data_IF_966241443695
#
_entry.id   IF_966241443695
#
_cell.length_a   1.000
_cell.length_b   1.000
_cell.length_c   1.000
_cell.angle_alpha   90.00
_cell.angle_beta   90.00
_cell.angle_gamma   90.00
#
_symmetry.space_group_name_H-M   'P 1'
#
loop_
_entity.id
_entity.type
_entity.pdbx_description
1 polymer ?
#
# COMPACT_ATOMS: atom_id res chain seq x y z
N UNK A 1 -5.52 16.18 -9.83
CA UNK A 1 -6.07 15.00 -8.40
C UNK A 1 -4.83 14.25 -8.20
N UNK A 2 -3.91 14.04 -7.39
CA UNK A 2 -3.14 13.60 -6.98
C UNK A 2 -3.30 12.27 -7.03
N UNK A 3 -3.11 11.69 -7.71
CA UNK A 3 -3.09 9.95 -7.52
C UNK A 3 -1.98 9.40 -6.84
N UNK A 4 -2.17 9.14 -4.84
CA UNK A 4 -1.49 8.14 -4.27
C UNK A 4 -0.96 6.87 -4.70
N UNK A 5 0.21 6.60 -4.91
CA UNK A 5 0.21 5.23 -5.89
C UNK A 5 1.20 4.38 -4.24
N UNK A 6 0.42 2.99 -4.09
CA UNK A 6 1.14 2.59 -3.22
C UNK A 6 1.86 1.44 -3.41
N UNK A 7 2.87 0.80 -3.18
CA UNK A 7 3.68 -0.14 -2.75
C UNK A 7 3.24 -1.30 -2.04
N UNK A 8 3.72 -2.54 -2.80
CA UNK A 8 3.01 -3.61 -2.11
C UNK A 8 4.21 -4.57 -2.12
N UNK A 9 4.51 -4.75 -0.94
CA UNK A 9 6.23 -5.62 -0.87
C UNK A 9 5.94 -7.26 -1.09
N UNK A 10 4.84 -7.63 -1.33
CA UNK A 10 4.64 -8.85 -1.55
C UNK A 10 4.63 -8.99 -3.26
N UNK A 11 4.65 -7.99 -3.89
CA UNK A 11 4.19 -8.07 -5.01
C UNK A 11 5.44 -7.58 -5.53
N UNK A 12 6.13 -6.68 -5.21
CA UNK A 12 7.31 -6.02 -5.54
C UNK A 12 6.44 -5.09 -6.68
N UNK A 13 5.38 -4.32 -6.57
CA UNK A 13 5.35 -3.32 -7.45
C UNK A 13 4.29 -2.27 -7.15
N UNK A 14 4.10 -1.04 -7.71
CA UNK A 14 2.93 -0.22 -7.48
C UNK A 14 1.63 -0.97 -7.50
N UNK A 15 0.44 -0.56 -6.88
CA UNK A 15 -0.64 -1.09 -6.82
C UNK A 15 -1.77 -0.04 -6.48
N UNK A 16 -2.70 -0.23 -7.04
CA UNK A 16 -4.04 0.40 -6.56
C UNK A 16 -4.47 -0.23 -5.32
N UNK A 17 -4.65 0.47 -3.99
CA UNK A 17 -4.92 -0.49 -2.91
C UNK A 17 -6.72 -0.42 -2.66
N UNK A 18 -7.17 -1.32 -2.25
CA UNK A 18 -8.62 -1.59 -1.22
C UNK A 18 -8.33 -1.71 0.08
N UNK A 19 -9.30 -1.21 0.53
CA UNK A 19 -9.82 -1.44 1.52
C UNK A 19 -10.10 -3.45 2.12
N UNK A 20 -9.67 -3.89 3.26
CA UNK A 20 -10.15 -4.70 3.80
C UNK A 20 -9.37 -5.30 5.19
N UNK A 21 -9.37 -6.43 5.54
CA UNK A 21 -8.70 -6.58 6.66
C UNK A 21 -7.97 -7.25 6.84
N UNK A 22 -6.69 -6.77 7.78
CA UNK A 22 -5.94 -7.42 7.90
C UNK A 22 -5.16 -7.58 9.08
N UNK A 23 -4.51 -8.82 9.49
CA UNK A 23 -4.42 -9.09 10.95
C UNK A 23 -2.55 -8.99 11.19
N UNK A 24 -2.82 -7.87 12.43
CA UNK A 24 -1.28 -7.44 12.71
C UNK A 24 -1.27 -8.32 14.19
N UNK A 25 0.32 -8.44 13.80
CA UNK A 25 0.94 -9.57 15.34
C UNK A 25 0.99 -9.12 16.44
N UNK A 26 0.62 -7.69 16.27
CA UNK A 26 0.25 -7.05 17.85
C UNK A 26 -1.07 -6.15 18.51
N UNK A 27 -1.90 -6.74 17.11
CA UNK A 27 -3.16 -5.68 17.51
C UNK A 27 -4.39 -6.32 17.19
N UNK A 28 -4.18 -7.81 16.48
CA UNK A 28 -5.20 -8.29 15.79
C UNK A 28 -5.56 -7.92 14.49
N UNK A 29 -6.82 -8.18 14.22
CA UNK A 29 -7.57 -7.94 13.06
C UNK A 29 -7.78 -6.32 12.60
N UNK A 30 -7.64 -5.21 11.35
CA UNK A 30 -7.64 -4.29 11.75
C UNK A 30 -8.27 -3.96 9.99
N UNK A 31 -8.88 -2.41 9.34
CA UNK A 31 -9.12 -2.06 8.78
C UNK A 31 -8.06 -1.47 8.16
N UNK A 32 -7.28 -2.21 6.82
CA UNK A 32 -6.11 -1.46 6.15
C UNK A 32 -6.16 -1.34 4.89
N UNK A 33 -5.41 -0.73 3.87
CA UNK A 33 -4.92 -0.84 2.72
C UNK A 33 -4.03 -1.71 2.66
N UNK A 34 -5.02 -2.66 1.37
CA UNK A 34 -4.36 -4.10 0.98
C UNK A 34 -3.91 -3.93 -0.34
N UNK A 35 -3.48 -5.22 -0.97
CA UNK A 35 -3.25 -5.18 -2.44
C UNK A 35 -4.18 -6.00 -2.74
N UNK A 36 -4.83 -5.44 -3.74
CA UNK A 36 -6.56 -6.65 -4.05
C UNK A 36 -5.87 -7.77 -4.55
N UNK A 37 -4.53 -8.16 -5.31
CA UNK A 37 -4.27 -9.24 -6.19
C UNK A 37 -3.66 -10.36 -4.69
N UNK A 38 -2.98 -9.84 -3.36
CA UNK A 38 -2.49 -10.86 -2.71
C UNK A 38 -2.43 -10.64 -1.25
N UNK A 39 -3.74 -9.61 -1.49
CA UNK A 39 -4.53 -9.05 0.20
C UNK A 39 -3.30 -9.02 1.07
N UNK A 40 -2.41 -8.42 0.98
CA UNK A 40 -0.68 -8.58 1.72
C UNK A 40 -0.95 -6.99 2.20
N UNK A 41 -0.07 -6.34 3.00
CA UNK A 41 -0.62 -4.68 3.62
C UNK A 41 -0.02 -3.89 2.38
N UNK A 42 -0.40 -2.88 2.14
CA UNK A 42 0.63 -1.98 1.25
C UNK A 42 1.08 -0.88 1.83
N UNK A 43 2.29 0.08 1.24
CA UNK A 43 2.67 0.76 1.94
C UNK A 43 2.65 2.26 0.87
N UNK A 44 2.47 3.39 1.70
CA UNK A 44 2.12 4.34 0.76
C UNK A 44 3.94 5.19 0.42
N UNK A 45 4.66 4.49 -0.69
CA UNK A 45 5.82 4.87 -1.23
C UNK A 45 5.79 6.56 -1.63
N UNK A 46 6.29 7.38 -1.22
CA UNK A 46 6.62 9.09 -1.98
C UNK A 46 7.43 8.83 -2.84
N UNK A 47 6.72 8.47 -4.20
CA UNK A 47 7.90 8.33 -5.18
C UNK A 47 8.74 9.99 -5.28
N UNK A 48 9.78 9.50 -4.40
CA UNK A 48 10.64 10.86 -4.88
C UNK A 48 10.54 11.18 -6.18
N UNK A 49 9.65 12.25 -6.90
CA UNK A 49 10.09 12.89 -8.27
C UNK A 49 11.05 13.93 -7.78
N UNK A 50 11.88 13.64 -8.21
CA UNK A 50 13.21 14.94 -8.60
C UNK A 50 12.73 16.25 -7.87
N UNK A 51 12.91 16.59 -6.91
CA UNK A 51 12.56 18.19 -7.57
C UNK A 51 13.74 18.54 -8.54
N UNK A 52 13.01 19.05 -9.53
CA UNK A 52 13.08 19.63 -10.48
C UNK A 52 14.29 20.63 -10.59
N UNK A 53 15.16 20.90 -11.63
CA UNK A 53 16.14 21.62 -12.00
C UNK A 53 17.05 22.60 -11.26
#
# INVERSE_FOLDING_TARGET
MEIDYYYCGKCNKYVLPIRGRFIHPHIGESSCKICAMCHNMVYLKKVRGKEAA
#
